data_IF_775677972061
#
_entry.id   IF_775677972061
#
_cell.length_a   1.000
_cell.length_b   1.000
_cell.length_c   1.000
_cell.angle_alpha   90.00
_cell.angle_beta   90.00
_cell.angle_gamma   90.00
#
_symmetry.space_group_name_H-M   'P 1'
#
loop_
_entity.id
_entity.type
_entity.pdbx_description
1 polymer ?
#
# COMPACT_ATOMS: atom_id res chain seq x y z
N UNK A 1 7.69 -20.66 -32.26
CA UNK A 1 6.76 -21.41 -31.61
C UNK A 1 5.81 -20.89 -30.90
N UNK A 2 4.24 -20.58 -31.17
CA UNK A 2 2.98 -19.92 -30.70
C UNK A 2 3.62 -19.79 -29.16
N UNK A 3 3.15 -18.34 -29.01
CA UNK A 3 2.83 -18.51 -27.56
C UNK A 3 1.47 -19.32 -27.06
N UNK A 4 1.63 -20.06 -26.25
CA UNK A 4 0.94 -21.10 -25.64
C UNK A 4 -0.77 -20.59 -25.96
N UNK A 5 -1.84 -21.09 -26.65
CA UNK A 5 -3.04 -20.46 -26.67
C UNK A 5 -3.72 -20.01 -25.34
N UNK A 6 -4.12 -18.83 -24.92
CA UNK A 6 -4.73 -18.38 -23.96
C UNK A 6 -5.72 -18.80 -23.27
N UNK A 7 -5.78 -19.41 -22.61
CA UNK A 7 -6.88 -20.72 -21.69
C UNK A 7 -8.31 -19.76 -22.46
N UNK A 8 -9.47 -20.51 -22.42
CA UNK A 8 -10.81 -20.19 -22.87
C UNK A 8 -11.18 -19.34 -21.89
N UNK A 9 -11.25 -18.04 -21.91
CA UNK A 9 -11.87 -17.17 -20.87
C UNK A 9 -13.44 -17.31 -21.48
N UNK A 10 -14.45 -17.25 -20.49
CA UNK A 10 -15.82 -16.40 -20.53
C UNK A 10 -15.97 -15.83 -21.49
N UNK A 11 -16.28 -15.74 -22.54
CA UNK A 11 -16.71 -14.22 -23.43
C UNK A 11 -17.98 -13.36 -22.83
N UNK A 12 -17.08 -12.21 -22.29
CA UNK A 12 -18.02 -11.21 -21.81
C UNK A 12 -18.81 -10.67 -22.67
N UNK A 13 -19.82 -10.08 -22.89
CA UNK A 13 -19.95 -9.11 -24.31
C UNK A 13 -19.67 -7.70 -24.24
N UNK A 14 -18.86 -7.54 -22.52
CA UNK A 14 -18.32 -5.99 -22.76
C UNK A 14 -17.21 -6.05 -22.97
N UNK A 15 -16.17 -7.39 -23.12
CA UNK A 15 -14.70 -7.30 -23.37
C UNK A 15 -14.70 -6.21 -25.09
N UNK A 16 -15.60 -6.72 -25.37
CA UNK A 16 -14.77 -6.10 -26.95
C UNK A 16 -15.23 -4.09 -26.48
N UNK A 17 -16.18 -3.93 -26.07
CA UNK A 17 -16.18 -2.30 -25.56
C UNK A 17 -14.91 -2.05 -24.96
N UNK A 18 -14.64 -2.49 -23.75
CA UNK A 18 -13.72 -1.57 -22.86
C UNK A 18 -12.52 -2.26 -23.32
N UNK A 19 -11.76 -3.11 -23.72
CA UNK A 19 -11.21 -3.11 -25.44
C UNK A 19 -10.93 -1.94 -26.27
N UNK A 20 -11.75 -1.37 -26.55
CA UNK A 20 -12.12 -0.15 -27.31
C UNK A 20 -11.87 1.29 -26.63
N UNK A 21 -12.41 1.24 -25.21
CA UNK A 21 -12.26 2.46 -24.21
C UNK A 21 -11.17 2.66 -24.14
N UNK A 22 -10.15 1.53 -23.53
CA UNK A 22 -9.04 1.31 -22.90
C UNK A 22 -7.94 2.00 -24.24
N UNK A 23 -8.15 1.67 -25.28
CA UNK A 23 -7.76 2.02 -26.30
C UNK A 23 -7.62 3.24 -27.12
N UNK A 24 -8.79 4.11 -26.94
CA UNK A 24 -9.01 5.24 -27.10
C UNK A 24 -8.02 6.23 -26.14
N UNK A 25 -8.48 5.63 -24.75
CA UNK A 25 -7.67 6.61 -23.93
C UNK A 25 -6.07 6.28 -23.67
N UNK A 26 -5.56 5.18 -24.27
CA UNK A 26 -3.98 5.25 -24.40
C UNK A 26 -3.95 6.14 -25.89
N UNK A 27 -4.48 5.97 -27.17
CA UNK A 27 -4.66 7.26 -28.34
C UNK A 27 -4.94 8.62 -27.58
N UNK A 28 -5.41 8.60 -27.19
CA UNK A 28 -5.24 9.95 -26.17
C UNK A 28 -4.16 10.08 -25.62
N UNK A 29 -4.00 10.38 -25.02
CA UNK A 29 -2.02 9.85 -24.26
C UNK A 29 -1.07 10.47 -25.00
N UNK A 30 -1.38 9.43 -26.24
CA UNK A 30 -0.13 9.63 -27.44
C UNK A 30 -0.36 10.44 -28.17
N UNK A 31 -1.63 11.71 -28.13
CA UNK A 31 -1.64 12.40 -28.92
C UNK A 31 -1.45 13.95 -27.92
N UNK A 32 -1.65 13.77 -26.94
CA UNK A 32 -1.37 14.82 -25.86
C UNK A 32 -0.04 15.06 -25.21
N UNK A 33 1.19 13.45 -25.83
CA UNK A 33 2.09 13.43 -25.46
C UNK A 33 3.16 13.82 -27.13
N UNK A 34 2.34 13.94 -28.02
CA UNK A 34 2.32 13.83 -29.30
C UNK A 34 2.86 15.47 -29.72
N UNK A 35 4.07 15.92 -30.62
CA UNK A 35 4.19 16.99 -31.12
C UNK A 35 3.19 18.25 -31.39
N UNK A 36 2.02 17.70 -31.04
CA UNK A 36 0.95 18.74 -31.28
C UNK A 36 -0.03 18.75 -29.94
N UNK A 37 0.58 18.04 -29.27
CA UNK A 37 0.06 17.68 -27.60
C UNK A 37 -0.20 18.93 -26.74
N UNK A 38 -0.21 18.45 -25.59
CA UNK A 38 0.11 19.56 -24.10
C UNK A 38 1.10 19.59 -24.04
N UNK A 39 2.01 20.60 -23.58
CA UNK A 39 3.03 21.23 -23.22
C UNK A 39 3.51 20.80 -21.98
N UNK A 40 2.52 20.23 -21.21
CA UNK A 40 2.51 19.89 -19.94
C UNK A 40 2.88 18.33 -19.86
N UNK A 41 1.69 17.98 -20.59
CA UNK A 41 2.03 15.88 -20.63
C UNK A 41 3.81 15.77 -21.44
N UNK A 42 3.75 16.76 -22.72
CA UNK A 42 5.07 16.83 -23.31
C UNK A 42 6.32 16.14 -22.42
N UNK A 43 6.17 17.49 -21.43
CA UNK A 43 7.39 17.81 -20.56
C UNK A 43 7.85 16.38 -19.34
N UNK A 44 6.65 15.78 -19.25
CA UNK A 44 6.61 14.72 -18.16
C UNK A 44 7.86 13.79 -18.55
N UNK A 45 8.12 13.12 -17.37
CA UNK A 45 9.55 12.14 -17.18
C UNK A 45 9.04 10.85 -16.35
N UNK A 46 9.72 9.92 -16.13
CA UNK A 46 9.06 8.71 -15.40
C UNK A 46 9.69 9.43 -13.81
N UNK A 47 10.16 10.34 -13.53
CA UNK A 47 10.64 10.75 -12.64
C UNK A 47 9.87 11.74 -11.59
N UNK A 48 9.09 12.16 -12.69
CA UNK A 48 8.21 13.63 -12.27
C UNK A 48 6.76 12.95 -11.83
N UNK A 49 6.42 11.40 -12.86
CA UNK A 49 5.17 11.45 -12.52
C UNK A 49 4.93 9.99 -11.21
N UNK A 50 5.89 9.99 -10.40
CA UNK A 50 5.82 8.92 -9.57
C UNK A 50 5.16 9.85 -8.38
N UNK A 51 5.62 10.38 -8.19
CA UNK A 51 4.71 11.07 -6.90
C UNK A 51 3.24 11.54 -7.29
N UNK A 52 2.78 11.60 -8.25
CA UNK A 52 1.51 11.29 -8.79
C UNK A 52 0.82 10.02 -8.18
N UNK A 53 1.64 9.30 -8.77
CA UNK A 53 1.18 7.69 -8.76
C UNK A 53 1.33 7.39 -7.38
N UNK A 54 1.86 7.30 -6.52
CA UNK A 54 1.84 7.64 -5.24
C UNK A 54 0.78 8.37 -4.78
N UNK A 55 0.55 9.49 -4.44
CA UNK A 55 -0.75 10.20 -4.66
C UNK A 55 -1.94 9.08 -4.79
N UNK A 56 -2.39 9.32 -6.52
CA UNK A 56 -3.56 8.49 -6.95
C UNK A 56 -3.53 7.35 -6.20
N UNK A 57 -2.44 6.19 -5.71
CA UNK A 57 -2.86 5.07 -4.70
C UNK A 57 -3.15 5.54 -3.22
N UNK A 58 -3.01 6.42 -2.66
CA UNK A 58 -3.42 7.21 -1.05
C UNK A 58 -4.91 7.43 -1.66
N UNK A 59 -4.83 8.23 -3.02
CA UNK A 59 -6.66 8.51 -2.79
C UNK A 59 -7.62 7.34 -3.32
N UNK A 60 -7.10 6.55 -4.20
CA UNK A 60 -8.05 5.20 -4.24
C UNK A 60 -7.78 4.11 -2.70
N UNK A 61 -7.14 4.09 -1.81
CA UNK A 61 -7.20 3.83 -0.81
C UNK A 61 -8.56 4.32 0.15
N UNK A 62 -8.19 6.00 0.17
CA UNK A 62 -9.21 6.62 1.51
C UNK A 62 -10.21 6.55 0.89
N UNK A 63 -10.94 6.37 -1.06
CA UNK A 63 -12.24 5.95 -1.59
C UNK A 63 -12.47 4.86 -1.01
N UNK A 64 -11.94 3.66 -1.31
CA UNK A 64 -11.97 2.25 -0.12
C UNK A 64 -12.71 2.43 1.11
N UNK A 65 -11.89 3.15 1.85
CA UNK A 65 -12.00 3.42 3.80
C UNK A 65 -13.57 4.00 3.62
N UNK A 66 -13.60 5.25 2.74
CA UNK A 66 -14.92 6.05 2.72
C UNK A 66 -16.03 5.18 2.48
N UNK A 67 -15.83 4.03 1.60
CA UNK A 67 -16.69 3.35 0.59
C UNK A 67 -17.81 3.89 -0.40
N UNK A 68 -16.76 5.10 -1.07
CA UNK A 68 -17.40 6.12 -2.20
C UNK A 68 -17.10 5.87 -3.29
N UNK A 69 -18.10 4.69 -3.38
CA UNK A 69 -17.68 3.99 -5.16
C UNK A 69 -17.66 4.70 -6.43
N UNK A 70 -18.50 6.09 -6.35
CA UNK A 70 -18.05 6.70 -7.08
C UNK A 70 -17.12 7.42 -7.50
N UNK A 71 -15.97 7.88 -6.42
CA UNK A 71 -15.04 8.41 -6.25
C UNK A 71 -13.88 7.22 -6.42
N UNK A 72 -14.12 6.03 -6.22
CA UNK A 72 -13.18 4.94 -6.70
C UNK A 72 -13.45 5.07 -7.93
N UNK A 73 -14.23 4.98 -8.69
CA UNK A 73 -14.26 4.59 -10.12
C UNK A 73 -13.49 5.98 -10.84
N UNK A 74 -13.14 6.81 -10.40
CA UNK A 74 -12.78 8.02 -10.61
C UNK A 74 -11.12 8.06 -10.53
N UNK A 75 -10.37 7.87 -9.39
CA UNK A 75 -9.88 7.52 -8.89
C UNK A 75 -8.62 6.33 -9.54
N UNK A 76 -9.59 5.10 -9.63
CA UNK A 76 -8.78 4.33 -10.67
C UNK A 76 -8.64 4.66 -11.93
N UNK A 77 -9.42 5.74 -12.29
CA UNK A 77 -8.97 6.09 -13.52
C UNK A 77 -8.15 6.88 -13.72
N UNK A 78 -7.78 7.34 -13.12
CA UNK A 78 -6.43 8.02 -12.73
C UNK A 78 -5.02 7.76 -12.41
N UNK A 79 -5.05 6.53 -11.79
CA UNK A 79 -4.16 5.26 -11.30
C UNK A 79 -3.96 4.62 -12.98
N UNK A 80 -5.10 4.81 -13.72
CA UNK A 80 -4.87 3.82 -14.99
C UNK A 80 -4.34 5.62 -15.95
N UNK A 81 -4.07 6.52 -15.70
CA UNK A 81 -3.59 7.19 -16.19
C UNK A 81 -2.07 7.54 -16.22
N UNK A 82 -1.77 7.15 -14.98
CA UNK A 82 0.02 7.14 -14.39
C UNK A 82 0.09 5.46 -15.77
N UNK A 83 -0.43 4.74 -15.87
CA UNK A 83 -0.47 3.17 -16.34
C UNK A 83 0.26 3.71 -17.91
N UNK A 84 -0.94 4.41 -18.35
CA UNK A 84 -1.12 4.78 -20.16
C UNK A 84 0.40 6.03 -19.92
N UNK A 85 0.51 6.86 -19.23
CA UNK A 85 2.04 7.78 -18.95
C UNK A 85 2.70 7.23 -18.84
N UNK A 86 3.18 6.03 -18.17
CA UNK A 86 4.48 5.40 -18.30
C UNK A 86 4.72 4.38 -19.44
N UNK A 87 3.89 3.93 -20.34
CA UNK A 87 3.43 3.00 -21.07
C UNK A 87 3.88 4.00 -22.42
N UNK A 88 3.38 4.52 -22.46
CA UNK A 88 3.49 5.99 -23.64
C UNK A 88 5.13 6.13 -23.21
N UNK A 89 5.58 7.20 -22.40
CA UNK A 89 6.94 7.21 -22.26
C UNK A 89 8.06 6.19 -22.46
N UNK A 90 7.58 5.18 -22.18
CA UNK A 90 8.32 3.62 -22.34
C UNK A 90 8.48 3.45 -23.82
N UNK A 91 7.48 3.68 -24.69
CA UNK A 91 7.32 3.35 -25.94
C UNK A 91 7.90 4.34 -26.69
N UNK A 92 7.76 5.68 -26.21
CA UNK A 92 8.85 6.99 -27.31
C UNK A 92 10.17 6.36 -27.13
N UNK A 93 10.64 5.79 -26.05
CA UNK A 93 12.11 5.32 -26.17
C UNK A 93 12.35 4.19 -26.16
N UNK A 94 11.32 3.50 -27.04
CA UNK A 94 11.93 2.79 -27.24
C UNK A 94 12.01 1.10 -26.51
N UNK A 95 11.42 1.12 -25.70
CA UNK A 95 11.98 0.13 -23.92
C UNK A 95 10.38 -0.98 -24.15
N UNK A 96 9.56 -0.29 -24.46
CA UNK A 96 8.20 -1.39 -24.41
C UNK A 96 6.75 -0.53 -24.40
N UNK A 97 5.56 -1.08 -24.55
CA UNK A 97 4.40 -0.98 -25.15
C UNK A 97 3.33 -0.76 -24.06
N UNK A 98 2.18 -0.52 -23.85
CA UNK A 98 0.74 -0.61 -23.49
C UNK A 98 0.59 -2.10 -23.16
N UNK A 99 0.82 -2.56 -25.17
CA UNK A 99 0.60 -4.28 -25.36
C UNK A 99 1.34 -5.11 -24.40
N UNK A 100 2.46 -4.55 -24.47
CA UNK A 100 3.56 -5.63 -23.72
C UNK A 100 3.56 -5.63 -22.17
N UNK A 101 3.35 -4.31 -21.33
CA UNK A 101 2.45 -4.33 -20.19
C UNK A 101 1.28 -5.55 -19.59
N UNK A 102 0.22 -5.36 -20.90
CA UNK A 102 -1.06 -6.29 -20.81
C UNK A 102 -0.71 -7.70 -20.77
N UNK A 103 0.28 -7.84 -21.81
CA UNK A 103 0.58 -9.27 -21.96
C UNK A 103 1.28 -9.63 -20.99
N UNK A 104 2.33 -9.01 -20.49
CA UNK A 104 3.30 -9.67 -19.15
C UNK A 104 2.13 -9.82 -17.95
N UNK A 105 1.24 -8.69 -17.85
CA UNK A 105 0.49 -9.32 -16.76
C UNK A 105 -0.62 -10.64 -16.86
N UNK A 106 -1.07 -10.44 -18.01
CA UNK A 106 -2.06 -11.67 -18.32
C UNK A 106 -1.16 -12.99 -18.26
N UNK A 107 -0.20 -13.15 -18.94
CA UNK A 107 0.84 -14.47 -18.95
C UNK A 107 1.34 -14.35 -17.30
N UNK A 108 1.68 -13.63 -17.00
CA UNK A 108 1.65 -13.48 -15.06
C UNK A 108 0.34 -14.48 -14.39
N UNK A 109 -0.60 -13.55 -14.52
CA UNK A 109 -1.86 -14.09 -14.01
C UNK A 109 -2.34 -15.61 -14.34
N UNK A 110 -1.79 -15.97 -15.41
CA UNK A 110 -1.94 -17.60 -15.98
C UNK A 110 -1.26 -18.46 -15.29
N UNK A 111 0.56 -17.85 -15.58
CA UNK A 111 1.66 -18.67 -14.96
C UNK A 111 1.25 -18.79 -13.22
N UNK A 112 0.67 -18.33 -12.46
CA UNK A 112 0.69 -17.88 -11.08
C UNK A 112 -0.62 -18.66 -10.87
N UNK A 113 -1.65 -19.16 -11.53
CA UNK A 113 -2.77 -19.36 -11.06
C UNK A 113 -2.79 -21.15 -12.11
N UNK A 114 -1.61 -21.60 -11.51
CA UNK A 114 -1.43 -23.20 -12.41
C UNK A 114 -2.61 -24.03 -11.84
N UNK A 115 -3.82 -23.61 -10.52
CA UNK A 115 -4.60 -24.59 -10.00
C UNK A 115 -6.34 -24.08 -10.69
N UNK A 116 -6.05 -22.75 -11.63
CA UNK A 116 -7.26 -22.31 -12.09
C UNK A 116 -6.42 -22.77 -13.75
N UNK A 117 -5.54 -23.08 -14.31
CA UNK A 117 -5.36 -22.83 -15.73
C UNK A 117 -4.03 -23.80 -16.41
N UNK A 118 -4.14 -25.17 -14.91
CA UNK A 118 -2.96 -25.97 -15.62
C UNK A 118 -3.72 -26.98 -14.70
N UNK A 119 -2.74 -27.85 -14.12
CA UNK A 119 -3.02 -29.17 -13.58
C UNK A 119 -2.57 -29.27 -12.18
N UNK A 120 -2.44 -27.69 -11.36
CA UNK A 120 -2.44 -28.02 -9.92
C UNK A 120 -3.56 -28.20 -9.04
N UNK A 121 -3.68 -28.65 -7.69
CA UNK A 121 -4.59 -28.35 -7.10
C UNK A 121 -4.14 -27.15 -6.09
N UNK A 122 -5.26 -26.20 -5.55
CA UNK A 122 -5.43 -25.45 -4.39
C UNK A 122 -6.56 -25.37 -3.97
N UNK A 123 -6.72 -26.04 -2.97
CA UNK A 123 -8.32 -25.61 -2.31
C UNK A 123 -8.63 -24.31 -1.29
N UNK A 124 -7.57 -24.05 -0.89
CA UNK A 124 -7.70 -23.10 0.84
C UNK A 124 -6.78 -21.79 0.10
N UNK A 125 -7.13 -20.75 0.73
CA UNK A 125 -5.98 -19.46 0.58
C UNK A 125 -4.63 -19.50 0.99
N UNK A 126 -4.14 -20.31 1.76
CA UNK A 126 -2.98 -20.69 2.08
C UNK A 126 -2.46 -21.55 1.32
N UNK A 127 -2.92 -22.56 0.59
CA UNK A 127 -2.39 -23.41 -0.24
C UNK A 127 -1.98 -22.28 -1.25
N UNK A 128 -3.31 -21.88 -2.41
CA UNK A 128 -2.58 -20.62 -3.12
C UNK A 128 -1.93 -19.98 -2.78
N UNK A 129 -1.51 -19.35 -2.03
CA UNK A 129 -0.62 -18.29 -1.48
C UNK A 129 0.64 -19.04 -1.73
N UNK A 130 1.14 -20.26 -1.14
CA UNK A 130 2.33 -20.86 -1.22
C UNK A 130 2.49 -21.06 -2.74
N UNK A 131 1.84 -21.91 -3.64
CA UNK A 131 1.60 -21.76 -4.72
C UNK A 131 2.37 -20.14 -5.58
N UNK A 132 1.49 -19.41 -4.95
CA UNK A 132 1.97 -18.13 -6.13
C UNK A 132 3.43 -17.15 -5.27
N UNK A 133 3.39 -18.18 -3.84
CA UNK A 133 5.19 -17.72 -3.57
C UNK A 133 6.41 -18.75 -4.22
N UNK A 134 5.66 -20.00 -4.45
CA UNK A 134 7.08 -20.64 -4.68
C UNK A 134 7.10 -20.13 -6.81
N UNK A 135 6.24 -20.09 -7.74
CA UNK A 135 5.81 -19.56 -8.82
C UNK A 135 7.03 -18.42 -9.05
N UNK A 136 7.09 -17.41 -7.78
CA UNK A 136 7.74 -16.30 -7.87
C UNK A 136 9.20 -16.38 -7.58
N UNK A 137 8.95 -17.00 -6.82
CA UNK A 137 10.91 -17.48 -6.51
C UNK A 137 11.28 -18.23 -7.82
N UNK A 138 10.72 -19.07 -8.76
CA UNK A 138 11.18 -19.41 -9.65
C UNK A 138 11.16 -18.57 -10.56
N UNK A 139 10.50 -17.91 -11.02
CA UNK A 139 10.58 -16.66 -11.72
C UNK A 139 11.80 -15.87 -11.90
N UNK A 140 12.02 -15.45 -10.42
CA UNK A 140 13.25 -14.75 -9.96
C UNK A 140 14.74 -15.39 -10.16
N UNK A 141 14.69 -17.10 -9.89
CA UNK A 141 15.90 -17.80 -10.36
C UNK A 141 16.39 -17.92 -11.63
N UNK A 142 14.94 -18.20 -12.57
CA UNK A 142 15.29 -17.56 -13.80
C UNK A 142 15.17 -16.66 -14.88
N UNK A 143 14.80 -15.33 -14.31
CA UNK A 143 15.66 -13.85 -15.04
C UNK A 143 16.97 -13.67 -14.41
N UNK A 144 17.91 -14.68 -13.38
CA UNK A 144 18.84 -14.44 -13.11
C UNK A 144 19.32 -13.29 -12.06
N UNK A 145 18.13 -13.07 -11.47
CA UNK A 145 18.16 -11.54 -10.38
C UNK A 145 18.02 -11.89 -8.91
N UNK A 146 18.64 -13.10 -8.78
CA UNK A 146 18.67 -13.99 -7.75
C UNK A 146 19.61 -13.11 -6.58
N UNK A 147 18.99 -12.19 -5.71
CA UNK A 147 19.61 -11.30 -4.69
C UNK A 147 20.57 -12.12 -4.12
N UNK A 148 21.90 -11.44 -4.06
CA UNK A 148 22.83 -12.25 -3.18
C UNK A 148 22.53 -12.49 -1.30
N UNK A 149 21.73 -11.61 -0.88
CA UNK A 149 21.31 -11.61 0.58
C UNK A 149 19.87 -11.82 0.49
N UNK A 150 19.37 -12.25 1.68
CA UNK A 150 17.64 -13.05 1.66
C UNK A 150 16.69 -12.14 1.72
N UNK A 151 17.24 -10.49 1.88
CA UNK A 151 16.51 -9.38 2.58
C UNK A 151 16.76 -8.10 0.91
N UNK A 152 17.69 -8.54 0.22
CA UNK A 152 17.97 -8.13 -1.13
C UNK A 152 17.10 -7.90 -2.04
N UNK A 153 15.77 -8.94 -2.13
CA UNK A 153 14.87 -8.61 -2.66
C UNK A 153 13.68 -7.75 -1.87
N UNK A 154 13.79 -7.15 -0.87
CA UNK A 154 12.57 -5.71 -0.68
C UNK A 154 12.86 -4.94 -0.76
N UNK A 155 11.96 -4.19 -2.01
CA UNK A 155 12.36 -2.76 -2.23
C UNK A 155 12.36 -1.53 -1.18
N UNK A 156 13.42 -0.84 -0.99
CA UNK A 156 13.44 0.42 -0.18
C UNK A 156 12.70 1.43 -0.86
N UNK A 157 12.34 1.29 -2.10
CA UNK A 157 11.36 2.06 -2.56
C UNK A 157 9.62 2.37 -2.30
N UNK A 158 8.94 1.43 -1.19
CA UNK A 158 8.01 1.74 -0.63
C UNK A 158 8.34 1.83 0.62
N UNK A 159 7.18 2.75 1.46
CA UNK A 159 6.40 2.86 2.74
C UNK A 159 7.35 1.85 3.42
N UNK A 160 7.75 2.45 4.71
CA UNK A 160 8.77 1.63 5.81
C UNK A 160 7.84 1.00 6.28
N UNK A 161 6.54 1.13 6.76
CA UNK A 161 6.09 0.24 7.35
C UNK A 161 5.72 -1.31 6.71
N UNK A 162 5.63 -1.24 5.44
CA UNK A 162 5.46 -2.06 4.36
C UNK A 162 6.86 -2.75 4.15
N UNK A 163 7.69 -2.37 3.91
CA UNK A 163 9.27 -2.56 4.09
C UNK A 163 9.56 -3.47 5.86
N UNK A 164 9.46 -2.53 6.34
CA UNK A 164 9.40 -3.59 7.95
C UNK A 164 8.56 -4.65 8.04
N UNK A 165 7.08 -5.05 7.40
CA UNK A 165 6.31 -6.00 7.27
C UNK A 165 7.13 -7.41 6.48
N UNK A 166 7.78 -6.83 5.55
CA UNK A 166 8.05 -7.65 4.47
C UNK A 166 10.19 -8.04 4.77
N UNK A 167 10.30 -7.02 5.90
CA UNK A 167 12.30 -7.97 5.92
C UNK A 167 11.52 -8.65 7.01
N UNK A 168 10.42 -8.69 8.19
CA UNK A 168 10.33 -9.63 9.24
C UNK A 168 9.88 -10.59 8.66
N UNK A 169 8.65 -11.11 7.38
CA UNK A 169 8.10 -11.93 6.50
C UNK A 169 9.48 -12.81 6.38
N UNK A 170 10.88 -12.43 5.70
CA UNK A 170 11.85 -12.73 5.13
C UNK A 170 12.31 -13.49 5.95
N UNK A 171 12.88 -12.51 7.29
CA UNK A 171 13.36 -13.54 8.78
C UNK A 171 12.87 -14.80 8.90
N UNK A 172 11.50 -14.44 8.98
CA UNK A 172 10.54 -15.88 9.84
C UNK A 172 10.90 -17.20 8.46
N UNK A 173 11.17 -16.57 7.22
CA UNK A 173 11.16 -17.94 6.57
C UNK A 173 12.51 -18.88 6.98
N UNK A 174 13.50 -18.14 7.59
CA UNK A 174 14.68 -19.09 8.03
C UNK A 174 14.67 -19.39 9.00
N UNK A 175 13.22 -19.31 9.73
CA UNK A 175 13.16 -19.28 11.60
C UNK A 175 13.74 -18.67 12.21
N UNK A 176 13.82 -17.60 11.64
CA UNK A 176 14.32 -16.29 12.64
C UNK A 176 13.23 -15.29 12.89
N UNK A 177 11.93 -15.68 13.96
CA UNK A 177 10.90 -14.86 14.02
C UNK A 177 10.32 -15.47 15.72
N UNK A 178 9.80 -14.68 16.25
CA UNK A 178 8.85 -14.79 17.35
C UNK A 178 7.99 -16.36 17.49
N UNK A 179 8.02 -16.96 18.80
CA UNK A 179 7.32 -17.69 18.65
C UNK A 179 5.57 -17.93 18.92
N UNK A 180 5.05 -16.40 19.00
CA UNK A 180 3.82 -16.25 19.38
C UNK A 180 4.30 -14.62 19.85
N UNK A 181 2.66 -14.21 19.73
CA UNK A 181 2.67 -12.64 19.67
C UNK A 181 3.48 -12.21 21.43
N UNK A 182 3.14 -13.06 22.33
CA UNK A 182 3.26 -12.72 24.09
C UNK A 182 4.80 -12.24 23.88
N UNK A 183 5.86 -12.81 23.12
CA UNK A 183 7.13 -12.77 23.04
C UNK A 183 7.26 -11.13 22.17
N UNK A 184 6.06 -10.77 21.32
CA UNK A 184 6.01 -9.58 20.77
C UNK A 184 5.69 -8.11 21.38
N UNK A 185 4.64 -8.66 22.75
CA UNK A 185 4.66 -7.94 23.52
C UNK A 185 5.74 -7.67 24.39
N UNK A 186 6.25 -8.58 25.04
CA UNK A 186 7.43 -8.41 25.79
C UNK A 186 8.36 -7.50 25.19
N UNK A 187 8.63 -7.56 23.76
CA UNK A 187 9.64 -7.08 23.33
C UNK A 187 9.06 -5.44 22.96
N UNK A 188 8.18 -5.03 22.80
CA UNK A 188 7.33 -3.53 22.87
C UNK A 188 7.74 -2.80 23.91
N UNK A 189 7.72 -3.50 25.22
CA UNK A 189 7.92 -3.03 26.73
C UNK A 189 9.35 -3.07 26.43
N UNK A 190 10.35 -3.96 26.27
CA UNK A 190 11.72 -3.27 26.38
C UNK A 190 12.05 -2.21 25.35
N UNK A 191 11.72 -1.88 24.09
CA UNK A 191 11.61 -1.14 22.87
C UNK A 191 10.90 0.15 23.74
N UNK A 192 10.25 0.64 24.78
CA UNK A 192 9.23 0.92 25.42
C UNK A 192 10.25 1.98 26.41
N UNK A 193 10.92 1.13 27.10
CA UNK A 193 11.78 1.04 28.14
C UNK A 193 13.60 1.75 27.47
N UNK A 194 13.75 1.46 26.35
CA UNK A 194 15.17 1.45 25.92
C UNK A 194 14.42 3.23 25.28
N UNK A 195 13.75 3.56 24.49
CA UNK A 195 13.10 5.13 23.89
C UNK A 195 13.33 5.82 25.23
N UNK A 196 12.72 5.28 26.24
CA UNK A 196 11.99 6.11 27.52
C UNK A 196 13.75 6.23 28.38
N UNK A 197 14.48 5.30 28.29
CA UNK A 197 16.23 5.75 28.74
C UNK A 197 16.75 6.76 27.81
N UNK A 198 16.87 6.83 26.84
CA UNK A 198 16.95 7.84 25.99
C UNK A 198 16.68 9.84 25.91
N UNK A 199 15.68 9.53 26.76
CA UNK A 199 14.34 11.17 26.64
C UNK A 199 15.20 11.69 27.68
N UNK A 200 15.43 13.10 27.29
CA UNK A 200 16.63 14.13 27.89
C UNK A 200 15.94 14.24 29.32
N UNK A 201 17.11 14.82 30.16
CA UNK A 201 17.15 14.78 31.78
C UNK A 201 18.11 15.98 31.66
N UNK A 202 18.12 16.59 33.05
CA UNK A 202 18.68 18.01 33.17
C UNK A 202 20.02 17.25 33.10
N UNK A 203 20.29 15.87 33.35
CA UNK A 203 21.88 14.99 33.51
C UNK A 203 22.58 14.87 32.31
N UNK A 204 21.36 14.61 31.34
CA UNK A 204 22.07 14.15 29.92
C UNK A 204 20.74 14.57 29.20
N UNK A 205 21.67 15.30 28.38
CA UNK A 205 20.80 16.57 26.88
C UNK A 205 20.88 14.99 26.07
N UNK A 206 19.40 14.82 25.22
CA UNK A 206 19.33 13.80 24.28
C UNK A 206 19.74 14.13 23.12
N UNK A 207 20.02 12.66 22.47
CA UNK A 207 20.86 12.37 21.30
C UNK A 207 19.70 11.94 20.61
N UNK A 208 19.82 12.83 19.33
CA UNK A 208 18.70 12.37 18.33
C UNK A 208 18.58 11.45 17.63
N UNK A 209 20.19 10.73 17.46
CA UNK A 209 20.17 9.21 16.79
C UNK A 209 19.80 8.48 17.37
N UNK A 210 19.80 8.64 18.45
CA UNK A 210 19.56 7.64 19.92
C UNK A 210 17.75 7.24 20.08
N UNK A 211 17.65 8.13 20.18
CA UNK A 211 16.10 8.63 20.08
C UNK A 211 15.43 8.10 18.32
N UNK A 212 15.80 8.34 17.40
CA UNK A 212 15.18 8.17 16.09
C UNK A 212 15.76 6.17 15.71
N UNK A 213 16.79 5.59 16.44
CA UNK A 213 16.96 4.45 16.81
C UNK A 213 15.87 3.95 17.44
N UNK A 214 15.71 3.84 18.60
CA UNK A 214 15.01 3.77 20.06
C UNK A 214 13.31 3.56 19.50
N UNK A 215 13.56 4.89 18.65
CA UNK A 215 11.75 4.98 17.94
C UNK A 215 11.19 3.78 16.84
N UNK A 216 12.22 4.26 15.89
CA UNK A 216 12.82 2.93 14.98
C UNK A 216 12.35 1.73 15.30
N UNK A 217 13.25 1.14 16.30
CA UNK A 217 12.91 -0.32 17.13
C UNK A 217 11.43 -0.58 17.59
N UNK A 218 11.16 0.27 18.22
CA UNK A 218 9.65 0.15 18.56
C UNK A 218 8.89 0.45 17.51
N UNK A 219 8.91 1.07 16.97
CA UNK A 219 7.63 0.56 15.44
C UNK A 219 8.24 -0.39 14.50
N UNK A 220 9.06 -0.78 14.19
CA UNK A 220 9.82 -1.98 14.10
C UNK A 220 9.11 -3.34 14.60
N UNK A 221 9.13 -3.08 15.94
CA UNK A 221 8.18 -4.16 16.84
C UNK A 221 7.08 -4.53 16.68
N UNK A 222 6.31 -3.14 16.34
CA UNK A 222 4.86 -2.81 16.35
C UNK A 222 4.26 -3.32 15.02
N UNK A 223 5.45 -3.03 13.72
CA UNK A 223 4.83 -3.91 12.81
C UNK A 223 4.85 -5.36 12.59
N UNK A 224 6.17 -5.91 13.13
CA UNK A 224 5.98 -7.84 13.52
C UNK A 224 4.41 -8.26 14.37
N UNK A 225 4.20 -7.05 15.50
CA UNK A 225 3.18 -7.70 16.17
C UNK A 225 2.07 -7.76 15.19
N UNK A 226 1.88 -6.60 14.21
CA UNK A 226 0.84 -6.66 13.13
C UNK A 226 1.11 -7.53 12.20
N UNK A 227 2.29 -7.88 11.82
CA UNK A 227 2.53 -9.40 10.93
C UNK A 227 1.83 -10.23 11.68
N UNK A 228 2.45 -11.16 12.94
CA UNK A 228 1.99 -12.17 13.91
C UNK A 228 0.23 -11.95 14.08
N UNK A 229 -0.31 -11.31 13.75
CA UNK A 229 -1.57 -11.14 13.74
C UNK A 229 -2.78 -11.01 13.02
N UNK A 230 -1.47 -11.25 11.93
CA UNK A 230 -2.23 -11.10 10.17
C UNK A 230 -3.43 -9.99 10.15
N UNK A 231 -2.34 -8.79 10.21
CA UNK A 231 -2.81 -6.82 10.31
C UNK A 231 -2.00 -6.67 9.55
N UNK A 232 -2.21 -5.86 8.47
CA UNK A 232 -2.13 -5.13 7.50
C UNK A 232 -1.32 -3.80 8.26
N UNK A 233 -0.56 -3.34 8.86
CA UNK A 233 0.32 -2.35 9.64
C UNK A 233 -0.51 -1.21 9.02
N UNK A 234 -0.25 -0.92 7.32
CA UNK A 234 -0.45 0.41 6.98
C UNK A 234 -1.56 0.81 6.97
N UNK A 235 -2.91 0.07 6.87
CA UNK A 235 -3.95 -0.28 6.74
C UNK A 235 -4.23 0.03 8.31
N UNK A 236 -4.14 -0.56 9.03
CA UNK A 236 -4.36 -0.91 10.38
C UNK A 236 -4.09 1.28 11.37
N UNK A 237 -2.88 1.78 10.96
CA UNK A 237 -2.35 3.16 11.15
C UNK A 237 -3.55 4.13 10.26
N UNK A 238 -3.69 3.84 8.88
CA UNK A 238 -5.02 4.54 8.57
C UNK A 238 -6.26 4.64 9.32
N UNK A 239 -6.72 3.68 9.56
CA UNK A 239 -8.01 3.05 10.21
C UNK A 239 -7.44 4.24 11.34
N UNK A 240 -7.01 4.05 12.29
CA UNK A 240 -6.15 5.00 13.64
C UNK A 240 -6.37 6.34 13.26
N UNK A 241 -5.92 6.92 11.93
CA UNK A 241 -5.79 8.26 11.43
C UNK A 241 -7.46 8.72 11.10
N UNK A 242 -7.79 8.17 10.68
CA UNK A 242 -9.48 8.17 10.09
C UNK A 242 -10.27 8.31 11.49
N UNK A 243 -10.19 7.49 12.00
CA UNK A 243 -10.97 7.69 13.71
C UNK A 243 -10.32 8.69 14.31
N UNK A 244 -8.77 9.08 13.93
CA UNK A 244 -8.57 10.39 14.96
C UNK A 244 -9.20 11.80 14.74
N UNK A 245 -9.11 11.86 13.26
CA UNK A 245 -10.11 12.85 12.16
C UNK A 245 -11.05 13.09 12.27
N UNK A 246 -12.46 11.98 12.59
CA UNK A 246 -13.62 12.16 12.80
C UNK A 246 -13.84 12.41 14.58
N UNK A 247 -13.10 12.11 15.43
CA UNK A 247 -13.29 12.68 16.87
C UNK A 247 -13.02 13.77 16.99
N UNK A 248 -11.38 14.57 16.07
CA UNK A 248 -11.45 15.54 16.03
C UNK A 248 -12.39 16.47 15.66
N UNK A 249 -12.89 16.08 14.42
CA UNK A 249 -14.31 16.87 13.79
C UNK A 249 -15.38 16.61 15.06
N UNK A 250 -15.65 15.59 15.28
CA UNK A 250 -16.77 15.79 16.49
C UNK A 250 -16.02 16.82 17.47
N UNK A 251 -15.29 16.90 18.39
CA UNK A 251 -14.72 17.85 19.39
C UNK A 251 -14.47 19.31 18.88
N UNK A 252 -14.27 19.61 17.51
CA UNK A 252 -14.21 20.48 17.20
C UNK A 252 -15.83 21.37 16.82
N UNK A 253 -16.74 20.45 16.18
CA UNK A 253 -18.33 20.90 16.87
C UNK A 253 -18.90 21.17 17.57
N UNK A 254 -18.65 20.33 18.92
CA UNK A 254 -18.94 20.43 20.08
C UNK A 254 -18.50 21.71 20.66
N UNK A 255 -16.88 21.97 20.49
CA UNK A 255 -16.70 23.47 21.05
C UNK A 255 -17.28 24.37 20.28
N UNK A 256 -18.01 24.38 18.97
CA UNK A 256 -18.71 25.49 18.47
C UNK A 256 -17.92 26.00 17.28
N UNK A 257 -17.04 25.14 17.00
CA UNK A 257 -15.83 25.20 15.29
C UNK A 257 -14.58 25.59 15.93
N UNK A 258 -13.73 26.00 15.17
CA UNK A 258 -12.27 25.79 15.62
C UNK A 258 -11.74 27.33 16.19
N UNK A 259 -12.51 28.23 16.03
CA UNK A 259 -12.06 29.34 17.14
C UNK A 259 -12.35 29.27 18.47
N UNK A 260 -13.28 28.97 18.43
CA UNK A 260 -14.11 28.18 19.89
C UNK A 260 -13.04 27.02 20.55
N UNK A 261 -12.17 26.04 19.82
CA UNK A 261 -11.91 24.86 20.22
C UNK A 261 -10.53 25.36 20.64
N UNK A 262 -9.88 26.16 19.85
CA UNK A 262 -8.33 27.24 19.93
C UNK A 262 -8.31 28.01 21.00
N UNK A 263 -9.51 28.44 22.20
CA UNK A 263 -8.96 29.11 23.10
C UNK A 263 -9.46 27.99 24.44
N UNK A 264 -9.44 26.95 24.20
CA UNK A 264 -10.15 26.12 25.18
C UNK A 264 -8.75 25.67 26.17
N UNK A 265 -8.70 25.46 27.28
CA UNK A 265 -7.67 25.07 28.48
C UNK A 265 -7.09 23.14 27.76
N UNK A 266 -6.24 23.04 28.58
CA UNK A 266 -6.08 20.97 28.22
C UNK A 266 -7.16 20.86 28.60
N UNK A 267 -7.19 20.73 29.86
CA UNK A 267 -8.65 20.40 30.72
C UNK A 267 -10.12 20.14 29.69
N UNK A 268 -10.28 21.21 29.20
CA UNK A 268 -11.60 21.30 28.47
C UNK A 268 -11.39 20.56 26.93
N UNK A 269 -10.41 20.73 26.34
CA UNK A 269 -9.77 19.63 25.32
C UNK A 269 -10.19 18.19 25.64
N UNK A 270 -9.45 17.74 26.52
CA UNK A 270 -9.69 15.89 27.43
C UNK A 270 -11.13 15.99 27.62
N UNK A 271 -11.98 17.06 28.38
CA UNK A 271 -13.18 16.50 28.37
C UNK A 271 -14.13 16.38 27.11
N UNK A 272 -14.05 17.58 25.90
CA UNK A 272 -14.29 17.35 25.10
C UNK A 272 -13.82 16.48 23.73
N UNK A 273 -13.23 15.59 24.18
CA UNK A 273 -12.35 14.28 23.48
C UNK A 273 -12.77 12.74 23.77
N UNK A 274 -12.86 13.66 25.34
CA UNK A 274 -13.87 11.88 25.80
C UNK A 274 -15.32 11.92 25.64
N UNK A 275 -16.32 13.44 25.01
CA UNK A 275 -17.15 13.21 24.57
C UNK A 275 -17.53 12.80 23.23
N UNK A 276 -16.50 13.01 22.65
CA UNK A 276 -16.37 12.72 20.97
C UNK A 276 -16.08 11.56 20.62
N UNK A 277 -15.10 10.72 21.55
CA UNK A 277 -15.45 9.11 21.56
C UNK A 277 -16.48 8.58 22.02
N UNK A 278 -17.19 9.01 22.81
CA UNK A 278 -18.72 8.34 23.28
C UNK A 278 -19.69 8.50 21.87
N UNK A 279 -19.84 9.92 21.36
CA UNK A 279 -20.44 9.73 20.18
C UNK A 279 -19.70 9.09 18.93
N UNK A 280 -18.79 9.09 18.66
CA UNK A 280 -18.08 8.37 17.56
C UNK A 280 -18.44 6.66 17.62
N UNK A 281 -18.42 6.37 18.57
CA UNK A 281 -18.03 5.00 18.95
C UNK A 281 -20.01 4.45 18.75
N UNK A 282 -20.87 5.05 18.89
CA UNK A 282 -22.25 4.60 19.28
C UNK A 282 -22.89 4.54 17.23
N UNK A 283 -22.21 5.74 16.85
CA UNK A 283 -22.48 4.84 15.16
C UNK A 283 -21.76 4.37 14.01
N UNK A 284 -20.89 3.86 14.74
CA UNK A 284 -20.48 2.86 14.45
C UNK A 284 -21.06 1.14 14.67
N UNK A 285 -21.95 1.23 15.82
CA UNK A 285 -22.70 -0.06 15.75
C UNK A 285 -23.86 -0.35 15.19
N UNK A 286 -24.33 1.07 14.35
CA UNK A 286 -25.86 0.88 14.23
C UNK A 286 -25.58 0.45 12.16
N UNK A 287 -24.42 0.59 11.46
CA UNK A 287 -23.86 0.54 10.24
C UNK A 287 -23.32 -1.01 10.33
N UNK A 288 -23.66 -2.24 10.56
CA UNK A 288 -23.10 -3.36 10.80
C UNK A 288 -24.21 -4.31 9.49
#
# INVERSE_FOLDING_TARGET
MRPDAMPALPELPEMTETGVRVAEAAALMAHLRGPNGCPWDREQTFDSIKRNTLEETYEVFDAIERRAWPDLRDELGDMLLQVLFYSQMASEAGHFTLADVASGLSSKLIRRHPHIFGDATAETPGAVQKTWDAVKREEKRLAGTTAKGLLDDVSRAMPAMIEASKLGSRAARVGFDWPNPDGLIDKLREETAELQAELPTAANPASTDALEDELGDLLFTAVNLARHLHLDPETALRRANAKFRRRFNAMEQAAGGREALETRTPAELESLWAEAKVATNTTEGTTA
#
